data_IF_540927939827
#
_entry.id   IF_540927939827
#
_cell.length_a   1.000
_cell.length_b   1.000
_cell.length_c   1.000
_cell.angle_alpha   90.00
_cell.angle_beta   90.00
_cell.angle_gamma   90.00
#
_symmetry.space_group_name_H-M   'P 1'
#
loop_
_entity.id
_entity.type
_entity.pdbx_description
1 polymer ?
#
# COMPACT_ATOMS: atom_id res chain seq x y z
N UNK A 1 -18.59 -4.16 -9.29
CA UNK A 1 -17.66 -4.64 -9.06
C UNK A 1 -16.71 -4.91 -10.24
N UNK A 2 -16.97 -4.90 -11.86
CA UNK A 2 -16.11 -5.10 -12.51
C UNK A 2 -15.60 -3.81 -12.94
N UNK A 3 -16.08 -2.57 -12.75
CA UNK A 3 -15.76 -1.11 -13.51
C UNK A 3 -14.27 -0.77 -12.41
N UNK A 4 -14.21 -1.11 -11.15
CA UNK A 4 -13.14 -0.10 -10.67
C UNK A 4 -11.76 -1.05 -10.46
N UNK A 5 -11.93 -2.69 -10.48
CA UNK A 5 -10.60 -3.27 -11.17
C UNK A 5 -9.93 -2.65 -12.54
N UNK A 6 -11.10 -2.06 -13.79
CA UNK A 6 -10.29 -1.72 -14.88
C UNK A 6 -9.66 -0.34 -15.07
N UNK A 7 -10.24 0.50 -13.67
CA UNK A 7 -10.03 1.95 -13.52
C UNK A 7 -8.27 1.62 -12.65
N UNK A 8 -8.40 0.94 -11.61
CA UNK A 8 -7.00 0.75 -11.32
C UNK A 8 -5.59 -0.13 -12.29
N UNK A 9 -6.10 -0.44 -13.57
CA UNK A 9 -5.70 -1.39 -14.33
C UNK A 9 -4.87 -0.12 -15.25
N UNK A 10 -5.72 0.51 -15.46
CA UNK A 10 -5.83 2.15 -16.55
C UNK A 10 -5.01 3.14 -15.91
N UNK A 11 -4.66 3.17 -14.56
CA UNK A 11 -4.37 4.22 -13.96
C UNK A 11 -2.55 4.18 -13.94
N UNK A 12 -2.46 2.46 -13.78
CA UNK A 12 -0.89 1.90 -13.99
C UNK A 12 -0.31 2.05 -14.88
N UNK A 13 -1.69 1.83 -16.39
CA UNK A 13 -0.73 1.99 -17.70
C UNK A 13 -0.58 3.21 -18.29
N UNK A 14 -1.20 4.16 -17.30
CA UNK A 14 -1.35 5.90 -17.66
C UNK A 14 0.34 6.22 -17.04
N UNK A 15 0.94 5.84 -16.09
CA UNK A 15 2.07 5.93 -15.87
C UNK A 15 3.28 5.52 -16.40
N UNK A 16 3.43 4.82 -17.25
CA UNK A 16 4.04 4.07 -17.79
C UNK A 16 4.54 5.14 -19.39
N UNK A 17 3.38 6.08 -19.68
CA UNK A 17 3.88 6.68 -20.77
C UNK A 17 4.45 8.10 -20.34
N UNK A 18 5.06 8.17 -19.13
CA UNK A 18 5.95 9.43 -18.63
C UNK A 18 7.63 9.03 -19.53
N UNK A 19 7.72 10.81 -20.30
CA UNK A 19 8.67 10.33 -21.02
C UNK A 19 10.25 9.89 -20.58
N UNK A 20 10.66 8.98 -21.32
CA UNK A 20 12.22 8.95 -21.07
C UNK A 20 13.44 9.87 -20.91
N UNK A 21 13.00 10.82 -20.67
CA UNK A 21 14.03 12.04 -20.63
C UNK A 21 15.24 12.34 -19.60
N UNK A 22 15.03 11.53 -18.43
CA UNK A 22 15.75 11.68 -17.47
C UNK A 22 16.99 10.11 -16.92
N UNK A 23 17.26 9.68 -18.36
CA UNK A 23 17.94 8.26 -18.40
C UNK A 23 19.12 9.26 -18.66
N UNK A 24 19.88 9.37 -17.31
CA UNK A 24 21.90 9.55 -17.41
C UNK A 24 21.89 8.10 -16.71
N UNK A 25 22.52 7.66 -17.80
CA UNK A 25 23.55 6.40 -17.95
C UNK A 25 23.60 5.32 -16.58
N UNK A 26 23.13 4.47 -17.39
CA UNK A 26 22.90 3.00 -16.74
C UNK A 26 23.80 2.36 -16.88
N UNK A 27 25.32 3.54 -16.61
CA UNK A 27 26.72 2.43 -16.23
C UNK A 27 26.74 2.31 -14.83
N UNK A 28 26.66 1.46 -13.76
CA UNK A 28 27.79 0.72 -12.56
C UNK A 28 26.80 1.20 -11.40
N UNK A 29 25.52 1.78 -11.44
CA UNK A 29 24.36 1.04 -10.66
C UNK A 29 23.00 0.78 -10.50
N UNK A 30 22.88 -0.42 -10.85
CA UNK A 30 20.97 -0.48 -11.61
C UNK A 30 19.75 -0.75 -10.72
N UNK A 31 20.29 0.05 -9.25
CA UNK A 31 19.83 0.05 -8.33
C UNK A 31 19.00 1.80 -8.21
N UNK A 32 20.01 2.62 -8.50
CA UNK A 32 19.16 4.55 -8.94
C UNK A 32 19.11 4.48 -9.73
N UNK A 33 17.66 5.63 -9.41
CA UNK A 33 16.90 6.15 -10.47
C UNK A 33 15.01 6.04 -9.90
N UNK A 34 14.91 7.20 -10.95
CA UNK A 34 13.18 6.66 -11.13
C UNK A 34 12.65 5.56 -10.69
N UNK A 35 11.52 5.63 -10.05
CA UNK A 35 10.55 4.22 -10.01
C UNK A 35 9.08 4.52 -10.43
N UNK A 36 8.59 3.73 -10.84
CA UNK A 36 7.07 3.44 -10.37
C UNK A 36 6.97 1.87 -10.62
N UNK A 37 5.42 1.62 -9.35
CA UNK A 37 5.14 0.69 -8.84
C UNK A 37 3.79 0.00 -8.89
N UNK A 38 3.16 -0.82 -9.03
CA UNK A 38 1.39 -1.17 -8.34
C UNK A 38 1.82 -2.54 -8.02
N UNK A 39 0.68 -2.29 -6.83
CA UNK A 39 0.32 -3.98 -5.78
C UNK A 39 -0.78 -4.40 -6.23
N UNK A 40 -1.28 -5.59 -6.14
CA UNK A 40 -2.31 -5.78 -5.93
C UNK A 40 -2.50 -7.11 -4.93
N UNK A 41 -3.17 -7.63 -4.00
CA UNK A 41 -2.82 -8.21 -3.11
C UNK A 41 -4.58 -8.37 -2.40
N UNK A 42 -4.59 -8.55 -1.05
CA UNK A 42 -5.53 -9.34 -0.19
C UNK A 42 -5.62 -8.21 1.37
N UNK A 43 -6.05 -7.07 1.61
CA UNK A 43 -6.14 -6.77 2.84
C UNK A 43 -7.21 -7.20 3.68
N UNK A 44 -6.69 -7.55 5.20
CA UNK A 44 -7.30 -8.08 5.82
C UNK A 44 -7.25 -7.25 7.45
N UNK A 45 -8.62 -7.41 8.01
CA UNK A 45 -8.84 -5.89 9.08
C UNK A 45 -9.36 -7.31 9.92
N UNK A 46 -8.51 -7.35 11.43
CA UNK A 46 -8.83 -8.12 12.86
C UNK A 46 -8.72 -7.70 13.83
N UNK A 47 -9.65 -6.43 13.57
CA UNK A 47 -9.94 -5.61 15.40
C UNK A 47 -11.06 -5.21 15.34
N UNK A 48 -11.58 -5.26 16.52
CA UNK A 48 -12.56 -4.28 16.73
C UNK A 48 -13.39 -4.51 16.14
N UNK A 49 -14.71 -3.99 15.51
CA UNK A 49 -16.29 -4.82 15.00
C UNK A 49 -15.77 -5.62 13.56
N UNK A 50 -14.39 -5.53 13.42
CA UNK A 50 -14.02 -6.27 11.89
C UNK A 50 -13.55 -7.81 12.41
N UNK A 51 -13.43 -8.46 11.12
CA UNK A 51 -12.83 -10.10 10.73
C UNK A 51 -12.99 -10.39 9.45
N UNK A 52 -12.78 -9.00 8.67
CA UNK A 52 -12.79 -9.68 7.33
C UNK A 52 -11.76 -8.80 6.14
N UNK A 53 -11.69 -9.42 5.20
CA UNK A 53 -11.03 -8.70 4.26
C UNK A 53 -11.48 -8.59 2.66
N UNK A 54 -10.91 -7.94 1.75
CA UNK A 54 -11.47 -7.75 0.31
C UNK A 54 -9.96 -7.51 -0.42
N UNK A 55 -10.00 -7.40 -1.66
CA UNK A 55 -9.23 -6.86 -2.81
C UNK A 55 -8.28 -5.59 -2.20
N UNK A 56 -7.36 -5.31 -2.11
CA UNK A 56 -6.77 -4.28 -2.17
C UNK A 56 -5.74 -4.12 -3.06
N UNK A 57 -4.99 -2.98 -3.40
CA UNK A 57 -3.81 -2.51 -4.11
C UNK A 57 -3.51 -1.50 -3.93
N UNK A 58 -2.38 -0.57 -4.21
CA UNK A 58 -1.26 0.36 -3.81
C UNK A 58 -0.94 0.77 -5.41
N UNK A 59 -0.77 2.27 -5.58
CA UNK A 59 0.46 2.70 -7.03
C UNK A 59 1.64 3.20 -6.25
N UNK A 60 2.89 3.31 -6.33
CA UNK A 60 4.11 4.16 -5.74
C UNK A 60 4.69 4.59 -6.96
N UNK A 61 5.35 5.70 -6.17
CA UNK A 61 6.44 5.88 -7.26
C UNK A 61 7.36 6.78 -6.34
N UNK A 62 9.22 6.92 -6.96
CA UNK A 62 9.77 7.43 -6.11
C UNK A 62 11.25 7.65 -6.81
N UNK A 63 12.44 7.85 -5.67
CA UNK A 63 13.85 8.15 -6.57
C UNK A 63 14.79 7.06 -5.95
N UNK A 64 15.06 6.74 -5.75
CA UNK A 64 16.58 5.22 -5.18
C UNK A 64 17.39 6.06 -5.19
N UNK A 65 18.26 6.39 -4.33
CA UNK A 65 19.62 6.05 -4.28
C UNK A 65 20.35 5.34 -3.80
N UNK A 66 21.47 4.89 -4.70
CA UNK A 66 22.53 3.40 -4.41
C UNK A 66 23.21 4.43 -2.92
N UNK A 67 23.49 3.21 -2.28
CA UNK A 67 24.30 3.56 -1.03
C UNK A 67 25.71 3.09 -1.37
N UNK A 68 25.32 2.15 -1.55
CA UNK A 68 26.64 1.09 -2.66
C UNK A 68 26.14 0.11 -3.12
N UNK A 69 26.87 -1.00 -3.99
CA UNK A 69 26.32 -2.16 -5.13
C UNK A 69 25.15 -2.42 -4.59
N UNK A 70 25.09 -3.18 -3.48
CA UNK A 70 24.19 -3.84 -2.88
C UNK A 70 22.83 -3.20 -2.21
N UNK A 71 23.40 -2.06 -1.93
CA UNK A 71 21.99 -1.34 -1.18
C UNK A 71 21.42 -0.26 -1.69
N UNK A 72 20.16 -0.02 -1.55
CA UNK A 72 19.62 1.26 -1.51
C UNK A 72 18.74 1.83 -1.19
N UNK A 73 18.10 3.06 -0.90
CA UNK A 73 17.88 3.89 -0.19
C UNK A 73 16.34 4.68 -1.34
N UNK A 74 15.01 4.61 -1.16
CA UNK A 74 14.40 5.27 -2.00
C UNK A 74 13.08 6.06 -0.97
N UNK A 75 13.23 7.17 -1.63
CA UNK A 75 12.00 8.47 -1.12
C UNK A 75 10.87 8.06 -2.09
N UNK A 76 9.23 7.65 -1.33
CA UNK A 76 8.32 7.05 -1.91
C UNK A 76 7.15 7.77 -1.54
N UNK A 77 6.38 8.17 -2.52
CA UNK A 77 5.14 8.97 -2.31
C UNK A 77 4.40 7.81 -3.34
N UNK A 78 2.65 7.21 -2.63
CA UNK A 78 2.15 6.53 -3.31
C UNK A 78 0.66 6.35 -2.95
N UNK A 79 -0.81 6.02 -3.15
CA UNK A 79 -1.34 5.79 -2.89
C UNK A 79 -2.05 4.48 -2.73
N UNK A 80 -2.65 3.63 -1.47
CA UNK A 80 -2.86 2.87 -1.44
C UNK A 80 -4.72 2.59 -1.21
N UNK A 81 -5.47 2.01 -2.16
CA UNK A 81 -6.88 1.00 -1.54
C UNK A 81 -6.98 0.13 -0.99
N UNK A 82 -7.22 -0.28 0.39
CA UNK A 82 -7.02 -1.67 1.40
C UNK A 82 -8.54 -2.24 1.19
N UNK A 83 -9.60 -2.13 0.24
CA UNK A 83 -10.54 -2.90 0.27
C UNK A 83 -11.70 -2.04 0.97
N UNK A 84 -12.77 -2.92 1.15
CA UNK A 84 -14.04 -2.95 1.75
C UNK A 84 -14.05 -3.80 2.85
N UNK A 85 -14.42 -3.91 4.46
CA UNK A 85 -14.44 -4.75 5.07
C UNK A 85 -15.82 -4.84 5.84
N UNK A 86 -16.72 -5.57 6.11
CA UNK A 86 -17.57 -5.93 6.45
C UNK A 86 -17.71 -6.21 8.44
N UNK A 87 -18.70 -5.08 9.06
CA UNK A 87 -18.78 -5.65 10.26
C UNK A 87 -19.19 -7.04 11.02
N UNK A 88 -18.51 -7.83 11.83
CA UNK A 88 -19.68 -8.78 13.02
C UNK A 88 -20.47 -9.07 12.61
N UNK A 89 -20.96 -9.78 12.59
CA UNK A 89 -23.11 -9.93 12.72
C UNK A 89 -22.85 -9.38 13.86
N UNK A 90 -22.61 -9.64 15.12
CA UNK A 90 -22.83 -8.99 16.19
C UNK A 90 -23.19 -7.69 16.34
N UNK A 91 -22.38 -6.82 15.64
CA UNK A 91 -22.21 -5.13 15.16
C UNK A 91 -23.50 -5.42 14.09
N UNK A 92 -23.77 -5.75 13.11
CA UNK A 92 -24.50 -5.75 12.08
C UNK A 92 -25.81 -5.60 12.67
N UNK A 93 -26.34 -5.59 13.69
CA UNK A 93 -27.99 -6.49 13.84
C UNK A 93 -28.17 -4.92 14.90
N UNK A 94 -26.80 -3.93 15.24
CA UNK A 94 -27.64 -2.73 15.87
C UNK A 94 -27.49 -1.76 14.98
N UNK A 95 -27.00 -1.27 13.70
CA UNK A 95 -26.98 -0.52 13.12
C UNK A 95 -27.70 -0.83 11.88
N UNK A 96 -29.05 0.21 11.99
CA UNK A 96 -29.77 0.58 10.51
C UNK A 96 -29.47 1.19 9.37
N UNK A 97 -27.98 0.90 9.11
CA UNK A 97 -27.63 1.08 7.68
C UNK A 97 -26.59 0.51 7.17
N UNK A 98 -25.98 0.96 6.15
CA UNK A 98 -24.52 0.56 5.54
C UNK A 98 -23.45 -0.35 6.63
N UNK A 99 -23.46 -1.24 7.21
CA UNK A 99 -22.20 -1.77 7.95
C UNK A 99 -20.60 -1.65 7.17
N UNK A 100 -20.23 -1.58 6.04
CA UNK A 100 -19.28 -1.45 5.24
C UNK A 100 -18.19 -0.53 5.97
N UNK A 101 -16.85 -0.81 6.30
CA UNK A 101 -15.90 0.49 6.34
C UNK A 101 -15.10 0.49 4.67
N UNK A 102 -14.89 1.33 4.77
CA UNK A 102 -13.64 1.44 3.21
C UNK A 102 -12.82 2.32 3.92
N UNK A 103 -11.47 1.94 3.30
CA UNK A 103 -10.19 2.27 3.59
C UNK A 103 -9.34 2.55 2.71
N UNK A 104 -8.74 3.74 2.50
CA UNK A 104 -7.70 4.43 1.61
C UNK A 104 -7.01 5.50 1.58
N UNK A 105 -5.72 5.59 1.49
CA UNK A 105 -5.23 7.06 1.66
C UNK A 105 -3.61 7.14 0.67
N UNK A 106 -3.08 8.10 0.75
CA UNK A 106 -2.14 8.43 0.10
C UNK A 106 -1.09 8.39 1.26
N UNK A 107 0.14 7.57 0.75
CA UNK A 107 1.56 7.35 1.44
C UNK A 107 2.74 8.09 1.29
N UNK A 108 3.55 8.43 2.44
CA UNK A 108 4.85 9.09 1.85
C UNK A 108 6.21 8.33 3.12
N UNK A 109 6.74 7.99 2.52
CA UNK A 109 8.25 7.24 3.32
C UNK A 109 9.26 7.22 2.49
N UNK A 110 10.30 5.87 3.08
CA UNK A 110 11.60 5.79 2.65
C UNK A 110 11.13 4.20 2.57
N UNK A 111 11.97 3.71 1.73
CA UNK A 111 12.19 2.24 1.35
C UNK A 111 13.66 1.98 1.11
N UNK A 112 14.15 1.05 1.75
CA UNK A 112 15.53 0.21 1.83
C UNK A 112 15.24 -0.98 1.33
N UNK A 113 16.14 -1.06 0.05
CA UNK A 113 16.57 -2.19 0.08
C UNK A 113 18.13 -3.17 -0.17
N UNK A 114 17.72 -4.17 -0.02
CA UNK A 114 19.25 -5.04 -0.07
C UNK A 114 19.48 -5.94 -1.31
N UNK A 115 20.01 -6.02 -1.93
CA UNK A 115 20.26 -7.26 -3.20
C UNK A 115 21.61 -8.12 -2.30
N UNK A 116 20.96 -9.43 -2.38
CA UNK A 116 21.95 -10.18 -1.81
C UNK A 116 21.97 -11.34 -2.72
N UNK A 117 21.64 -11.10 -4.04
CA UNK A 117 22.52 -11.66 -4.98
C UNK A 117 22.01 -10.42 -6.29
N UNK A 118 22.70 -10.85 -7.61
CA UNK A 118 22.18 -9.87 -8.60
C UNK A 118 20.41 -9.61 -9.53
N UNK A 119 19.59 -11.21 -9.12
CA UNK A 119 18.66 -11.33 -9.07
C UNK A 119 17.78 -10.82 -8.18
N UNK A 120 17.92 -11.50 -6.49
CA UNK A 120 16.97 -11.36 -5.67
C UNK A 120 17.42 -10.30 -4.63
N UNK A 121 16.55 -9.56 -3.91
CA UNK A 121 16.50 -8.61 -3.05
C UNK A 121 15.67 -9.04 -1.90
N UNK A 122 15.84 -8.19 -0.65
CA UNK A 122 14.98 -7.78 0.34
C UNK A 122 14.65 -6.49 0.13
N UNK A 123 13.47 -5.59 0.92
CA UNK A 123 13.07 -4.57 1.19
C UNK A 123 12.53 -4.34 2.47
N UNK A 124 12.27 -3.34 2.81
CA UNK A 124 11.62 -2.61 4.01
C UNK A 124 11.52 -1.64 3.83
N UNK A 125 10.11 -1.00 4.49
CA UNK A 125 9.53 0.51 3.67
C UNK A 125 8.65 0.78 5.61
N UNK A 126 8.64 2.09 5.25
CA UNK A 126 7.64 2.95 6.13
C UNK A 126 7.72 4.01 6.13
N UNK A 127 6.42 4.79 6.20
CA UNK A 127 6.59 6.26 6.70
C UNK A 127 5.31 6.76 7.14
N UNK A 128 4.58 7.59 7.05
CA UNK A 128 3.33 8.31 6.77
C UNK A 128 2.30 7.88 6.01
N UNK A 129 1.19 7.26 6.65
CA UNK A 129 0.10 6.80 6.16
C UNK A 129 -1.24 7.93 6.03
N UNK A 130 -1.62 8.85 5.48
CA UNK A 130 -2.54 9.77 5.37
C UNK A 130 -3.82 8.90 4.84
N UNK A 131 -4.63 8.10 6.29
CA UNK A 131 -5.90 7.42 6.04
C UNK A 131 -7.06 8.14 5.62
N UNK A 132 -8.15 8.17 4.67
CA UNK A 132 -9.30 8.43 4.42
C UNK A 132 -10.48 7.25 4.79
N UNK A 133 -11.32 7.06 5.23
CA UNK A 133 -11.93 6.03 5.82
C UNK A 133 -13.41 6.45 6.11
N UNK A 134 -14.19 5.77 6.06
CA UNK A 134 -15.11 5.06 6.72
C UNK A 134 -15.50 3.93 7.55
N UNK A 135 -15.66 3.91 8.65
CA UNK A 135 -16.24 2.80 9.55
C UNK A 135 -17.41 3.04 10.60
N UNK A 136 -16.81 1.65 11.62
CA UNK A 136 -18.04 1.73 12.25
C UNK A 136 -17.66 1.93 14.02
N UNK A 137 -17.62 2.69 14.82
CA UNK A 137 -16.85 2.97 16.15
C UNK A 137 -16.62 1.46 16.84
N UNK A 138 -15.66 1.88 17.84
CA UNK A 138 -15.69 0.52 18.45
C UNK A 138 -17.04 0.47 19.38
N UNK A 139 -17.24 1.11 19.35
CA UNK A 139 -18.34 0.79 20.65
C UNK A 139 -19.23 -0.30 20.15
N UNK A 140 -19.38 -1.30 21.38
CA UNK A 140 -20.76 -2.35 21.25
C UNK A 140 -21.62 -2.32 21.29
N UNK A 141 -22.34 -1.46 22.22
CA UNK A 141 -23.69 -1.14 22.21
C UNK A 141 -24.37 0.21 21.31
N UNK A 142 -23.62 1.19 20.51
CA UNK A 142 -24.15 1.79 20.05
C UNK A 142 -23.43 2.07 19.00
N UNK A 143 -23.17 1.39 18.05
CA UNK A 143 -21.85 1.42 16.77
C UNK A 143 -22.32 2.46 16.17
N UNK A 144 -21.75 3.36 15.60
CA UNK A 144 -21.94 4.67 14.64
C UNK A 144 -21.37 4.54 13.15
N UNK A 145 -21.88 4.75 12.28
CA UNK A 145 -21.07 5.09 11.15
C UNK A 145 -20.32 6.61 10.89
N UNK A 146 -19.08 6.68 11.04
CA UNK A 146 -18.51 7.52 10.89
C UNK A 146 -17.16 7.96 9.78
N UNK A 147 -17.18 8.76 9.56
CA UNK A 147 -16.22 9.55 8.40
C UNK A 147 -14.71 9.56 8.96
N UNK A 148 -13.75 9.55 8.72
CA UNK A 148 -12.37 9.62 9.36
C UNK A 148 -11.16 10.24 8.09
N UNK A 149 -10.94 11.16 9.02
CA UNK A 149 -9.11 11.70 8.49
C UNK A 149 -8.10 11.51 9.82
N UNK A 150 -7.07 11.01 9.15
CA UNK A 150 -6.06 10.38 10.06
C UNK A 150 -4.70 10.11 9.57
N UNK A 151 -3.88 10.72 10.33
CA UNK A 151 -2.45 10.50 9.94
C UNK A 151 -1.90 9.57 11.32
N UNK A 152 -1.47 8.82 10.26
CA UNK A 152 -0.87 7.44 10.89
C UNK A 152 0.33 7.14 9.90
N UNK A 153 0.78 5.92 10.73
CA UNK A 153 1.80 5.28 10.39
C UNK A 153 1.46 3.43 9.05
N UNK A 154 2.53 3.18 8.14
CA UNK A 154 2.89 2.07 7.76
C UNK A 154 3.95 1.33 7.69
N UNK A 155 3.83 0.31 7.91
CA UNK A 155 5.66 -0.49 7.51
C UNK A 155 5.02 -1.54 7.24
N UNK A 156 6.29 -2.07 5.79
CA UNK A 156 6.24 -3.54 5.18
C UNK A 156 7.83 -4.34 5.45
N UNK A 157 7.55 -5.37 4.52
CA UNK A 157 9.01 -5.98 4.15
C UNK A 157 8.47 -7.12 2.90
N UNK A 158 9.03 -6.73 2.04
CA UNK A 158 8.95 -7.60 0.67
C UNK A 158 10.04 -8.44 0.43
N UNK A 159 9.90 -9.26 -0.44
CA UNK A 159 11.38 -9.99 -1.40
C UNK A 159 10.78 -9.89 -2.56
N UNK A 160 12.06 -9.77 -3.52
CA UNK A 160 11.66 -9.68 -4.70
C UNK A 160 12.57 -10.10 -5.42
N UNK A 161 12.51 -9.84 -6.91
CA UNK A 161 13.07 -10.80 -7.95
C UNK A 161 13.13 -9.77 -9.25
N UNK A 162 14.82 -9.52 -9.58
CA UNK A 162 15.02 -8.47 -11.05
C UNK A 162 14.54 -9.21 -11.98
N UNK A 163 13.48 -9.55 -12.83
CA UNK A 163 13.49 -9.91 -14.37
C UNK A 163 14.47 -10.00 -15.36
N UNK A 164 14.49 -8.21 -15.08
CA UNK A 164 15.15 -7.52 -16.06
C UNK A 164 15.87 -6.59 -15.33
N UNK A 165 16.80 -5.65 -15.83
CA UNK A 165 17.46 -4.40 -15.01
C UNK A 165 16.52 -3.60 -14.78
N UNK A 166 15.34 -3.08 -15.70
CA UNK A 166 14.27 -2.55 -15.55
C UNK A 166 12.78 -2.72 -14.91
N UNK A 167 12.96 -4.21 -15.00
CA UNK A 167 11.61 -4.84 -14.56
C UNK A 167 12.36 -5.71 -13.12
N UNK A 168 11.03 -5.56 -11.99
CA UNK A 168 11.24 -6.31 -10.73
C UNK A 168 9.87 -6.52 -10.36
N UNK A 169 9.45 -8.03 -9.95
CA UNK A 169 8.21 -8.41 -9.24
C UNK A 169 8.71 -8.66 -7.82
N UNK A 170 7.84 -8.65 -6.38
CA UNK A 170 8.14 -8.76 -5.20
C UNK A 170 6.79 -9.37 -4.49
N UNK A 171 7.17 -10.49 -3.97
CA UNK A 171 5.87 -10.46 -2.94
C UNK A 171 6.17 -9.36 -0.98
N UNK A 172 5.24 -9.46 -0.85
CA UNK A 172 4.70 -7.80 0.29
C UNK A 172 3.87 -8.49 1.36
N UNK A 173 4.30 -7.95 2.60
CA UNK A 173 3.62 -7.73 3.72
C UNK A 173 3.47 -6.30 4.03
N UNK A 174 2.34 -5.80 4.09
CA UNK A 174 2.68 -4.03 4.82
C UNK A 174 1.76 -3.98 5.72
N UNK A 175 1.85 -3.84 6.62
CA UNK A 175 1.37 -3.12 7.93
C UNK A 175 0.33 -1.69 8.07
N UNK A 176 -0.54 -0.85 7.53
CA UNK A 176 -1.34 0.44 7.77
C UNK A 176 -1.94 0.22 8.81
N UNK A 177 -1.21 1.46 9.90
CA UNK A 177 -1.94 2.24 11.23
C UNK A 177 -3.09 2.85 10.70
N UNK A 178 -4.13 3.06 11.06
CA UNK A 178 -5.71 3.50 10.53
C UNK A 178 -6.25 3.49 12.16
N UNK A 179 -6.20 5.03 12.53
CA UNK A 179 -6.93 5.14 14.15
C UNK A 179 -7.54 5.93 14.06
N UNK A 180 -8.59 6.85 14.80
CA UNK A 180 -8.68 8.03 14.62
C UNK A 180 -9.24 7.46 16.03
N UNK A 181 -8.42 8.44 17.49
CA UNK A 181 -8.65 8.00 18.75
C UNK A 181 -10.05 9.05 19.27
N UNK A 182 -9.98 10.14 18.39
CA UNK A 182 -11.36 11.18 18.86
C UNK A 182 -12.84 10.78 18.38
N UNK A 183 -12.83 9.71 17.13
CA UNK A 183 -14.08 9.22 16.81
C UNK A 183 -13.52 7.57 17.28
N UNK A 184 -13.10 7.21 18.21
CA UNK A 184 -13.15 5.21 18.91
C UNK A 184 -12.97 4.93 17.49
N UNK A 185 -12.33 4.99 16.52
CA UNK A 185 -11.76 4.26 15.54
C UNK A 185 -10.78 4.07 15.22
N UNK A 186 -11.02 2.27 15.31
CA UNK A 186 -9.49 1.22 14.59
C UNK A 186 -9.43 0.49 13.81
N UNK A 187 -8.56 0.35 12.73
CA UNK A 187 -9.14 0.10 11.50
C UNK A 187 -7.70 -0.43 11.02
N UNK A 188 -6.60 -1.33 11.97
CA UNK A 188 -5.09 -1.64 11.48
C UNK A 188 -5.23 -2.47 10.44
N UNK A 189 -5.11 -2.58 9.23
CA UNK A 189 -4.94 -3.45 8.00
C UNK A 189 -3.60 -4.34 7.81
N UNK A 190 -4.06 -5.27 7.72
CA UNK A 190 -2.15 -6.53 6.95
C UNK A 190 -2.70 -6.07 5.48
N UNK A 191 -1.73 -6.32 4.79
CA UNK A 191 -1.52 -6.00 3.30
C UNK A 191 -0.96 -7.37 2.79
N UNK A 192 -1.30 -8.21 2.41
CA UNK A 192 -0.52 -9.50 1.81
C UNK A 192 -0.71 -9.02 0.01
N UNK A 193 0.43 -8.70 -0.71
CA UNK A 193 0.83 -8.36 -2.35
C UNK A 193 1.38 -8.79 -2.87
N UNK A 194 1.65 -9.02 -4.43
CA UNK A 194 2.46 -9.19 -5.55
C UNK A 194 2.54 -7.66 -6.03
N UNK A 195 3.57 -7.74 -6.10
CA UNK A 195 3.94 -6.19 -6.74
C UNK A 195 5.22 -6.28 -8.29
N UNK A 196 4.82 -5.04 -9.46
CA UNK A 196 5.61 -5.06 -10.20
C UNK A 196 5.98 -3.63 -10.24
N UNK A 197 7.34 -3.38 -10.22
CA UNK A 197 8.00 -2.25 -10.16
C UNK A 197 8.98 -2.06 -11.92
N UNK A 198 8.78 -0.87 -12.34
CA UNK A 198 9.70 -0.49 -13.33
C UNK A 198 10.28 0.78 -13.18
N UNK A 199 11.82 0.53 -13.15
CA UNK A 199 12.85 1.69 -13.49
C UNK A 199 13.15 2.19 -14.37
N UNK A 200 13.36 3.35 -14.45
CA UNK A 200 13.51 4.18 -15.61
C UNK A 200 15.24 4.29 -15.90
#
# INVERSE_FOLDING_TARGET
MKNTMLALAFAAAGLVAAPAAFSQDAGQNAQQGWYVGANAGYGQVKKGPYDDGDVAGAVKGGYRFALNPETSLGVEVGYVYLGRVDARSLYSQNVGGNTQSKLQGATAGLDLRYSFSPKWYGEVRGGAFFAKGEGLTNDKFNPQQVRFNSTNYYAGAGVGYNVTPKWSVALNYDYYQASDNDKNIHLPTNLYSVSAEYRF
#
